data_IF_442938697532
#
_entry.id   IF_442938697532
#
_cell.length_a   1.000
_cell.length_b   1.000
_cell.length_c   1.000
_cell.angle_alpha   90.00
_cell.angle_beta   90.00
_cell.angle_gamma   90.00
#
_symmetry.space_group_name_H-M   'P 1'
#
loop_
_entity.id
_entity.type
_entity.pdbx_description
1 polymer ?
#
# COMPACT_ATOMS: atom_id res chain seq x y z
N UNK A 1 -16.76 -28.69 20.53
CA UNK A 1 -16.69 -27.11 19.64
C UNK A 1 -15.28 -27.17 20.05
N UNK A 2 -14.40 -27.30 18.62
CA UNK A 2 -13.54 -27.27 18.55
C UNK A 2 -12.90 -25.52 18.58
N UNK A 3 -11.96 -25.46 19.84
CA UNK A 3 -11.31 -24.22 19.46
C UNK A 3 -10.24 -23.61 18.75
N UNK A 4 -10.57 -22.82 18.13
CA UNK A 4 -9.84 -22.48 16.59
C UNK A 4 -8.62 -21.46 17.50
N UNK A 5 -7.35 -21.69 17.71
CA UNK A 5 -6.27 -21.10 17.58
C UNK A 5 -6.27 -20.58 17.11
N UNK A 6 -6.26 -18.79 16.84
CA UNK A 6 -5.45 -18.09 15.88
C UNK A 6 -4.28 -18.20 15.95
N UNK A 7 -3.15 -18.28 15.07
CA UNK A 7 -1.78 -17.67 15.24
C UNK A 7 -1.46 -16.83 14.42
N UNK A 8 -1.03 -15.66 15.25
CA UNK A 8 -0.49 -14.56 14.52
C UNK A 8 1.16 -14.65 14.22
N UNK A 9 1.28 -15.15 12.74
CA UNK A 9 2.56 -14.84 12.28
C UNK A 9 3.03 -13.70 11.44
N UNK A 10 3.95 -12.85 11.56
CA UNK A 10 4.31 -11.18 10.89
C UNK A 10 5.37 -12.39 9.80
N UNK A 11 5.68 -12.27 8.80
CA UNK A 11 6.03 -12.90 8.09
C UNK A 11 7.85 -12.87 8.07
N UNK A 12 8.52 -13.49 7.69
CA UNK A 12 8.29 -14.67 7.07
C UNK A 12 8.84 -15.87 8.20
N UNK A 13 8.11 -17.17 8.59
CA UNK A 13 8.56 -18.58 7.91
C UNK A 13 7.58 -19.16 8.90
N UNK A 14 6.18 -19.43 7.60
CA UNK A 14 4.72 -19.57 8.35
C UNK A 14 5.19 -21.47 7.64
N UNK A 15 5.07 -22.00 8.74
CA UNK A 15 4.91 -23.23 9.26
C UNK A 15 3.24 -23.66 8.56
N UNK A 16 3.27 -23.82 7.63
CA UNK A 16 1.92 -24.09 6.71
C UNK A 16 1.25 -25.84 7.93
N UNK A 17 0.75 -25.01 8.71
CA UNK A 17 -0.30 -26.45 9.09
C UNK A 17 -1.40 -26.17 8.00
N UNK A 18 -1.42 -27.77 7.39
CA UNK A 18 -2.41 -28.00 6.48
C UNK A 18 -4.05 -28.22 7.13
N UNK A 19 -4.33 -28.01 8.67
CA UNK A 19 -4.98 -28.15 9.09
C UNK A 19 -5.46 -26.81 9.60
N UNK A 20 -5.13 -25.68 8.78
CA UNK A 20 -5.24 -24.26 9.38
C UNK A 20 -5.35 -23.32 7.67
N UNK A 21 -6.67 -22.96 7.25
CA UNK A 21 -6.75 -21.85 6.27
C UNK A 21 -6.60 -20.57 6.86
N UNK A 22 -6.13 -19.52 5.68
CA UNK A 22 -5.85 -18.33 6.01
C UNK A 22 -7.07 -17.67 5.71
N UNK A 23 -8.13 -17.17 6.40
CA UNK A 23 -9.39 -16.48 6.44
C UNK A 23 -9.33 -15.25 6.17
N UNK A 24 -8.36 -14.09 6.71
CA UNK A 24 -8.39 -12.79 7.26
C UNK A 24 -6.94 -12.34 7.46
N UNK A 25 -6.92 -11.54 7.02
CA UNK A 25 -5.73 -10.80 7.19
C UNK A 25 -5.80 -9.17 7.69
N UNK A 26 -4.86 -9.07 8.46
CA UNK A 26 -4.79 -7.21 8.95
C UNK A 26 -3.08 -6.78 8.93
N UNK A 27 -3.24 -5.83 7.81
CA UNK A 27 -1.94 -5.34 8.01
C UNK A 27 -1.78 -3.83 8.33
N UNK A 28 -0.83 -3.01 9.14
CA UNK A 28 -0.35 -2.18 9.24
C UNK A 28 0.97 -1.85 8.99
N UNK A 29 1.30 -0.66 7.81
CA UNK A 29 2.71 -0.27 7.18
C UNK A 29 2.92 0.93 7.75
N UNK A 30 4.01 1.88 7.99
CA UNK A 30 4.21 3.01 7.82
C UNK A 30 4.74 3.53 6.47
N UNK A 31 4.40 4.72 6.24
CA UNK A 31 4.80 5.46 4.68
C UNK A 31 6.29 4.89 4.53
N UNK A 32 6.78 5.18 3.33
CA UNK A 32 7.74 4.89 2.98
C UNK A 32 9.03 6.17 3.17
N UNK A 33 10.13 5.88 2.70
CA UNK A 33 10.92 7.05 2.53
C UNK A 33 10.52 8.70 2.12
N UNK A 34 11.06 10.03 2.84
CA UNK A 34 10.25 10.62 2.43
C UNK A 34 11.50 12.36 2.38
N UNK A 35 11.11 13.25 2.28
CA UNK A 35 12.26 14.04 2.89
C UNK A 35 11.14 14.63 4.27
N UNK A 36 12.48 15.15 5.13
CA UNK A 36 12.30 15.73 6.52
C UNK A 36 10.94 16.65 6.39
N UNK A 37 10.16 16.92 7.69
CA UNK A 37 9.02 17.37 7.42
C UNK A 37 9.50 19.00 8.52
N UNK A 38 10.84 19.32 8.77
CA UNK A 38 11.15 20.62 9.33
C UNK A 38 12.45 20.48 8.45
N UNK A 39 12.94 22.02 8.77
CA UNK A 39 14.32 22.74 8.47
C UNK A 39 15.41 21.95 9.60
N UNK A 40 16.54 21.56 9.01
CA UNK A 40 17.75 21.21 10.51
C UNK A 40 18.15 22.23 10.69
N UNK A 41 18.37 22.28 12.67
CA UNK A 41 18.36 23.13 13.26
C UNK A 41 19.50 23.58 13.15
N UNK A 42 19.92 24.60 12.99
CA UNK A 42 21.70 25.12 12.82
C UNK A 42 22.22 25.51 11.48
N UNK A 43 21.71 24.97 10.01
CA UNK A 43 21.43 24.54 8.78
C UNK A 43 20.74 24.83 8.18
N UNK A 44 21.05 26.33 7.88
CA UNK A 44 20.52 26.85 6.45
C UNK A 44 20.94 26.68 5.14
N UNK A 45 22.31 25.43 5.24
CA UNK A 45 22.30 25.57 3.43
C UNK A 45 21.36 24.28 2.75
N UNK A 46 20.35 23.86 3.70
CA UNK A 46 19.33 22.78 3.26
C UNK A 46 18.05 23.02 3.32
N UNK A 47 17.87 23.93 2.23
CA UNK A 47 16.27 24.75 2.53
C UNK A 47 15.09 23.36 1.90
N UNK A 48 14.09 24.55 2.17
CA UNK A 48 12.65 23.46 1.06
C UNK A 48 12.67 23.06 -0.38
N UNK A 49 13.44 24.01 -0.99
CA UNK A 49 13.80 23.71 -2.20
C UNK A 49 14.41 22.72 -2.96
N UNK A 50 15.61 22.35 -2.12
CA UNK A 50 16.41 21.46 -2.27
C UNK A 50 15.94 20.31 -2.30
N UNK A 51 13.98 20.13 -1.77
CA UNK A 51 13.14 18.71 -1.42
C UNK A 51 12.22 18.67 -2.43
N UNK A 52 12.96 18.81 -4.27
CA UNK A 52 12.17 18.10 -5.15
C UNK A 52 11.33 17.01 -5.05
N UNK A 53 12.01 16.12 -4.74
CA UNK A 53 10.86 14.76 -4.48
C UNK A 53 9.30 14.52 -4.10
N UNK A 54 8.69 14.48 -5.06
CA UNK A 54 7.50 13.89 -4.60
C UNK A 54 6.47 15.03 -4.53
N UNK A 55 6.50 16.08 -5.64
CA UNK A 55 5.65 16.99 -5.41
C UNK A 55 6.21 18.26 -4.90
N UNK A 56 7.73 18.54 -4.38
CA UNK A 56 8.43 19.73 -3.55
C UNK A 56 8.16 19.67 -2.44
N UNK A 57 8.80 19.90 -1.08
CA UNK A 57 8.14 20.71 -0.33
C UNK A 57 8.75 19.58 1.16
N UNK A 58 8.95 19.98 2.62
CA UNK A 58 8.93 18.95 3.77
C UNK A 58 7.59 17.90 3.55
N UNK A 59 8.16 16.93 4.30
CA UNK A 59 7.31 15.56 4.70
C UNK A 59 6.39 14.60 3.60
N UNK A 60 7.05 15.15 2.17
CA UNK A 60 6.58 14.40 0.82
C UNK A 60 7.40 12.88 0.44
N UNK A 61 6.70 12.20 0.41
CA UNK A 61 6.83 10.72 0.06
C UNK A 61 8.35 10.89 -0.99
N UNK A 62 9.20 10.50 -0.85
CA UNK A 62 10.49 10.26 -2.36
C UNK A 62 10.20 8.91 -3.53
N UNK A 63 10.14 8.99 -4.42
CA UNK A 63 10.41 7.85 -5.47
C UNK A 63 10.62 6.58 -4.64
N UNK A 64 11.96 6.75 -4.06
CA UNK A 64 12.67 5.34 -3.00
C UNK A 64 11.58 4.54 -2.35
N UNK A 65 10.57 6.06 -1.43
CA UNK A 65 9.42 5.36 -0.39
C UNK A 65 8.33 4.61 -1.47
N UNK A 66 8.35 5.46 -2.60
CA UNK A 66 7.13 4.54 -4.01
C UNK A 66 7.80 3.22 -4.08
N UNK A 67 9.09 3.44 -4.22
CA UNK A 67 9.77 1.94 -4.89
C UNK A 67 9.42 0.85 -3.60
N UNK A 68 9.59 1.01 -2.25
CA UNK A 68 9.64 0.39 -0.97
C UNK A 68 7.61 0.06 -0.83
N UNK A 69 7.35 0.78 -1.09
CA UNK A 69 5.75 -0.22 -1.20
C UNK A 69 5.42 -0.44 -1.97
N UNK A 70 5.70 -0.11 -3.20
CA UNK A 70 5.61 -1.35 -4.87
C UNK A 70 6.01 -2.36 -4.43
N UNK A 71 7.43 -2.51 -3.57
CA UNK A 71 7.58 -3.79 -4.16
C UNK A 71 7.49 -4.74 -2.25
N UNK A 72 6.65 -3.80 -1.40
CA UNK A 72 5.95 -4.49 -0.15
C UNK A 72 4.83 -4.77 -0.68
N UNK A 73 3.95 -4.48 -1.46
CA UNK A 73 2.69 -4.85 -2.39
C UNK A 73 2.84 -6.04 -3.21
N UNK A 74 3.93 -6.09 -3.81
CA UNK A 74 4.44 -7.56 -4.40
C UNK A 74 4.49 -8.81 -3.57
N UNK A 75 5.67 -8.39 -2.12
CA UNK A 75 5.41 -9.47 -1.36
C UNK A 75 4.05 -9.47 -0.89
N UNK A 76 2.97 -9.04 -0.79
CA UNK A 76 1.39 -9.10 0.10
C UNK A 76 0.73 -9.38 -1.40
N UNK A 77 1.32 -9.17 -2.70
CA UNK A 77 0.53 -10.11 -3.41
C UNK A 77 1.04 -11.81 -3.24
N UNK A 78 2.49 -11.64 -3.31
CA UNK A 78 3.10 -13.08 -3.60
C UNK A 78 2.28 -14.31 -2.30
N UNK A 79 2.02 -13.44 -1.20
CA UNK A 79 1.22 -14.24 -0.15
C UNK A 79 0.12 -14.72 -0.58
N UNK A 80 -0.69 -13.50 -0.29
CA UNK A 80 -2.14 -13.85 -0.16
C UNK A 80 -2.90 -14.30 -1.70
N UNK A 81 -2.77 -13.74 -2.69
CA UNK A 81 -3.39 -14.11 -3.77
C UNK A 81 -2.16 -15.25 -4.61
N UNK A 82 -0.79 -15.65 -4.46
CA UNK A 82 -0.43 -16.42 -5.30
C UNK A 82 0.08 -17.44 -4.02
N UNK A 83 -0.12 -17.55 -3.21
CA UNK A 83 0.33 -18.52 -2.55
C UNK A 83 -0.73 -19.24 -1.56
N UNK A 84 -1.70 -18.39 -0.91
CA UNK A 84 -2.82 -18.67 0.16
C UNK A 84 -3.88 -18.71 -0.90
N UNK A 85 -4.05 -17.88 -2.00
CA UNK A 85 -4.89 -17.99 -2.89
C UNK A 85 -6.37 -17.52 -2.13
N UNK A 86 -6.28 -16.49 -0.81
CA UNK A 86 -6.89 -15.67 -0.22
C UNK A 86 -7.82 -14.88 -0.81
N UNK A 87 -7.02 -14.12 -1.94
CA UNK A 87 -7.49 -13.18 -3.06
C UNK A 87 -7.56 -13.11 -4.42
N UNK A 88 -8.53 -12.85 -4.43
CA UNK A 88 -8.21 -13.04 -6.43
C UNK A 88 -7.54 -12.22 -7.52
N UNK A 89 -6.75 -12.74 -8.29
CA UNK A 89 -5.93 -12.39 -8.82
C UNK A 89 -5.82 -11.16 -9.65
N UNK A 90 -7.31 -10.89 -10.37
CA UNK A 90 -8.19 -9.09 -10.51
C UNK A 90 -8.50 -8.62 -9.07
N UNK A 91 -8.69 -7.67 -9.12
CA UNK A 91 -8.74 -6.87 -8.04
C UNK A 91 -10.41 -7.00 -7.88
N UNK A 92 -10.64 -7.37 -6.59
CA UNK A 92 -12.48 -7.55 -6.12
C UNK A 92 -12.52 -6.48 -5.27
N UNK A 93 -13.65 -5.30 -5.39
CA UNK A 93 -13.89 -4.86 -4.31
C UNK A 93 -14.29 -4.90 -2.93
N UNK A 94 -14.89 -6.57 -2.74
CA UNK A 94 -15.44 -6.86 -1.54
C UNK A 94 -14.08 -7.43 -0.96
N UNK A 95 -13.45 -7.83 -1.62
CA UNK A 95 -12.62 -8.70 -1.01
C UNK A 95 -11.10 -7.65 0.09
N UNK A 96 -10.89 -6.87 -0.47
CA UNK A 96 -9.77 -5.53 0.57
C UNK A 96 -10.67 -4.01 0.91
N UNK A 97 -9.87 -3.66 1.98
CA UNK A 97 -10.21 -2.96 2.52
C UNK A 97 -9.12 -1.78 2.31
N UNK A 98 -8.98 -0.81 1.79
CA UNK A 98 -7.26 0.15 2.45
C UNK A 98 -7.78 1.70 2.86
N UNK A 99 -7.34 1.69 4.13
CA UNK A 99 -7.48 3.05 5.13
C UNK A 99 -6.10 3.52 5.43
N UNK A 100 -5.98 4.95 5.21
CA UNK A 100 -4.61 5.55 5.45
C UNK A 100 -5.19 6.91 6.10
N UNK A 101 -3.84 7.33 6.95
CA UNK A 101 -4.39 8.59 7.68
C UNK A 101 -4.30 9.06 6.58
N UNK A 102 -4.71 10.90 6.47
CA UNK A 102 -4.71 11.86 5.58
C UNK A 102 -3.45 12.80 5.90
N UNK A 103 -2.73 12.01 5.13
CA UNK A 103 -1.04 12.70 5.05
C UNK A 103 -0.59 12.18 3.32
N UNK A 104 -0.30 13.33 2.67
CA UNK A 104 0.06 12.90 1.19
C UNK A 104 1.22 11.57 1.06
N UNK A 105 1.94 11.80 2.06
CA UNK A 105 3.04 10.42 2.33
C UNK A 105 2.34 8.88 2.40
N UNK A 106 1.13 8.83 3.02
CA UNK A 106 0.62 7.75 3.23
C UNK A 106 0.09 7.22 2.54
N UNK A 107 -1.06 8.32 2.01
CA UNK A 107 -1.94 7.87 0.77
C UNK A 107 -1.15 7.46 -0.52
N UNK A 108 -0.19 8.50 -0.60
CA UNK A 108 0.90 7.79 -1.58
C UNK A 108 1.53 6.74 -1.85
N UNK A 109 1.94 6.25 -0.61
CA UNK A 109 2.52 4.75 0.09
C UNK A 109 1.61 3.85 -0.23
N UNK A 110 0.74 4.05 -0.05
CA UNK A 110 -0.95 3.48 -0.02
C UNK A 110 -1.23 2.67 -1.59
N UNK A 111 -1.34 4.17 -2.62
CA UNK A 111 -1.27 3.71 -3.73
C UNK A 111 -0.31 3.14 -4.58
N UNK A 112 0.85 3.62 -3.93
CA UNK A 112 2.26 2.28 -4.35
C UNK A 112 2.35 1.32 -4.02
N UNK A 113 1.99 0.90 -2.76
CA UNK A 113 1.70 -0.46 -2.48
C UNK A 113 0.48 -1.49 -3.26
N UNK A 114 -0.61 -0.94 -3.66
CA UNK A 114 -1.94 -1.20 -4.50
C UNK A 114 -1.38 -1.67 -5.59
N UNK A 115 -0.31 -0.24 -6.01
CA UNK A 115 -0.23 -0.52 -7.87
C UNK A 115 0.88 -1.83 -7.86
N UNK A 116 1.63 -2.45 -6.69
CA UNK A 116 2.69 -3.35 -6.58
C UNK A 116 1.92 -5.06 -6.50
N UNK A 117 0.68 -4.75 -5.90
CA UNK A 117 -0.23 -5.80 -5.83
C UNK A 117 -1.69 -6.51 -7.04
N UNK A 118 -1.56 -5.41 -7.94
CA UNK A 118 -2.64 -5.75 -9.01
C UNK A 118 -2.18 -4.76 -10.16
N UNK A 119 -1.29 -3.98 -10.47
CA UNK A 119 -1.02 -3.49 -12.08
C UNK A 119 -0.53 -4.76 -12.65
N UNK A 120 -0.66 -4.56 -13.63
CA UNK A 120 -0.41 -5.93 -14.90
C UNK A 120 -1.52 -7.07 -14.37
N UNK A 121 -2.56 -7.15 -13.70
CA UNK A 121 -3.49 -8.46 -13.32
C UNK A 121 -5.04 -7.94 -13.08
N UNK A 122 -5.36 -6.62 -13.55
CA UNK A 122 -6.44 -6.52 -13.89
C UNK A 122 -6.81 -6.89 -15.63
N UNK A 123 -8.16 -6.79 -15.38
CA UNK A 123 -8.80 -7.09 -16.88
C UNK A 123 -9.53 -5.75 -17.98
N UNK A 124 -9.32 -5.64 -18.42
CA UNK A 124 -9.54 -4.59 -19.45
C UNK A 124 -10.55 -4.38 -20.04
N UNK A 125 -10.77 -3.00 -19.75
CA UNK A 125 -12.79 -2.83 -19.86
C UNK A 125 -13.55 -3.18 -18.70
N UNK A 126 -12.94 -3.64 -17.96
CA UNK A 126 -13.64 -3.96 -16.68
C UNK A 126 -12.61 -3.31 -15.54
N UNK A 127 -11.67 -3.09 -14.94
CA UNK A 127 -10.77 -3.14 -13.98
C UNK A 127 -10.18 -1.66 -14.27
N UNK A 128 -9.77 -1.01 -15.89
CA UNK A 128 -9.07 -0.05 -16.27
C UNK A 128 -9.99 0.45 -17.61
N UNK A 129 -10.20 1.35 -18.19
CA UNK A 129 -10.64 1.74 -19.17
C UNK A 129 -9.57 1.17 -20.63
N UNK A 130 -10.25 0.78 -21.43
CA UNK A 130 -9.57 0.21 -22.90
C UNK A 130 -9.55 1.17 -23.73
N UNK A 131 -10.33 2.24 -23.59
CA UNK A 131 -10.72 3.86 -25.11
C UNK A 131 -9.94 4.31 -24.61
N UNK A 132 -9.24 4.36 -23.41
CA UNK A 132 -8.26 6.41 -22.95
C UNK A 132 -7.05 5.94 -23.62
N UNK A 133 -6.54 7.20 -24.49
CA UNK A 133 -5.51 7.10 -24.88
C UNK A 133 -4.32 7.53 -23.61
N UNK A 134 -2.94 6.78 -23.71
CA UNK A 134 -2.65 7.28 -22.36
C UNK A 134 -2.87 6.73 -21.28
N UNK A 135 -3.43 6.23 -20.90
CA UNK A 135 -4.23 5.61 -19.65
C UNK A 135 -2.46 4.78 -19.07
N UNK A 136 -2.36 4.28 -17.94
CA UNK A 136 -1.00 3.89 -17.00
C UNK A 136 -1.33 2.75 -17.28
N UNK A 137 -0.06 1.33 -18.22
CA UNK A 137 -0.42 0.92 -18.24
C UNK A 137 -0.83 -0.53 -17.60
N UNK A 138 -2.06 -1.46 -18.00
CA UNK A 138 -2.44 -2.17 -16.87
C UNK A 138 -2.38 -1.35 -15.43
N UNK A 139 -2.83 -0.42 -15.24
CA UNK A 139 -2.77 0.44 -13.68
C UNK A 139 -4.34 0.26 -13.61
N UNK A 140 -4.31 -0.34 -12.15
CA UNK A 140 -5.71 -0.77 -11.62
C UNK A 140 -6.16 0.29 -10.44
N UNK A 141 -6.88 1.32 -10.60
CA UNK A 141 -7.26 2.07 -9.54
C UNK A 141 -7.52 1.40 -8.60
N UNK A 142 -7.19 1.28 -7.03
CA UNK A 142 -7.96 1.01 -5.80
C UNK A 142 -8.22 1.57 -4.82
N UNK A 143 -9.69 1.96 -4.63
CA UNK A 143 -9.31 2.98 -3.37
C UNK A 143 -8.61 2.92 -1.81
N UNK A 144 -8.83 4.51 -2.04
CA UNK A 144 -7.73 4.55 -0.38
C UNK A 144 -8.24 5.07 0.48
N UNK A 145 -9.10 4.83 1.42
CA UNK A 145 -9.87 5.46 2.30
C UNK A 145 -9.59 6.74 3.17
N UNK A 146 -9.64 7.53 4.20
CA UNK A 146 -9.20 8.52 4.99
C UNK A 146 -10.39 8.91 5.78
N UNK A 147 -9.99 9.43 7.56
CA UNK A 147 -10.79 10.61 7.57
C UNK A 147 -9.91 11.87 7.96
N UNK A 148 -10.97 12.65 8.18
CA UNK A 148 -9.66 14.28 8.41
C UNK A 148 -8.36 13.95 10.05
N UNK A 149 -7.66 14.80 10.27
CA UNK A 149 -6.65 14.68 11.16
C UNK A 149 -7.53 14.77 12.72
N UNK A 150 -8.68 15.55 12.58
CA UNK A 150 -9.02 15.90 13.77
C UNK A 150 -10.32 14.85 14.31
N UNK A 151 -10.19 13.74 13.58
CA UNK A 151 -11.02 12.86 13.81
C UNK A 151 -10.11 11.94 15.02
N UNK A 152 -10.68 11.38 16.17
CA UNK A 152 -10.41 10.57 16.94
C UNK A 152 -10.76 8.96 16.74
N UNK A 153 -10.32 8.35 15.53
CA UNK A 153 -10.68 7.25 14.91
C UNK A 153 -10.10 6.46 14.38
N UNK A 154 -9.05 5.48 14.99
CA UNK A 154 -8.38 4.53 15.31
C UNK A 154 -6.91 4.47 13.62
N UNK A 155 -7.62 5.70 13.21
CA UNK A 155 -6.63 5.98 11.64
C UNK A 155 -6.91 7.31 11.44
#
# INVERSE_FOLDING_TARGET
RSERRARYAALPNDEADPNFELIFANSLWRHGDRSPTAPVPGRSEFTEDDRTFGGGGYGQLSPEGMKQHFNLGRKIRKRYVDTHKMLSSANNAKEIYVRSTDHNRTRISAYANMAGMYSGFGVSGQNFPDDVPNWPTNYVPIPVHTVALDGFQLL
#
